data_IF_718501930665
#
_entry.id   IF_718501930665
#
_cell.length_a   1.000
_cell.length_b   1.000
_cell.length_c   1.000
_cell.angle_alpha   90.00
_cell.angle_beta   90.00
_cell.angle_gamma   90.00
#
_symmetry.space_group_name_H-M   'P 1'
#
loop_
_entity.id
_entity.type
_entity.pdbx_description
1 polymer ?
2 polymer ?
3 water ?
#
loop_
_entity_poly.entity_id
_entity_poly.type
_entity_poly.pdbx_seq_one_letter_code
_entity_poly.pdbx_strand_id
1 'polydeoxyribonucleotide' '(DC)(DC)(DC)(DC)(DC)(DC)(DC)(DC)' ?
#
# COMPACT_ATOMS: atom_id res chain seq x y z
N UNK B 7 8.90 -8.37 -25.22
CA UNK B 7 7.49 -8.75 -25.45
C UNK B 7 6.74 -9.06 -24.16
N UNK B 8 5.54 -8.49 -24.12
CA UNK B 8 4.80 -8.21 -22.91
C UNK B 8 3.96 -9.39 -22.42
N UNK B 9 4.33 -9.86 -21.24
CA UNK B 9 3.64 -10.94 -20.56
C UNK B 9 2.87 -10.35 -19.33
N UNK B 10 1.82 -11.02 -18.87
CA UNK B 10 1.18 -10.51 -17.66
C UNK B 10 2.11 -10.64 -16.44
N UNK B 11 1.76 -10.02 -15.31
CA UNK B 11 2.55 -10.14 -14.09
C UNK B 11 2.33 -11.52 -13.50
N UNK B 12 1.11 -12.04 -13.69
CA UNK B 12 0.81 -13.39 -13.25
C UNK B 12 1.82 -14.44 -13.75
N UNK B 13 2.49 -14.15 -14.85
CA UNK B 13 3.31 -15.14 -15.52
C UNK B 13 4.76 -15.11 -15.05
N UNK B 14 5.16 -13.97 -14.50
CA UNK B 14 6.53 -13.76 -14.07
C UNK B 14 7.00 -14.85 -13.11
N UNK B 15 8.20 -15.36 -13.35
CA UNK B 15 8.73 -16.47 -12.57
C UNK B 15 10.25 -16.33 -12.60
N UNK B 16 10.92 -16.59 -11.47
CA UNK B 16 12.39 -16.52 -11.39
C UNK B 16 13.15 -17.37 -12.40
N UNK B 17 12.44 -18.27 -13.07
CA UNK B 17 13.03 -19.25 -13.97
C UNK B 17 13.21 -18.73 -15.38
N UNK B 18 12.79 -17.50 -15.61
CA UNK B 18 12.80 -16.91 -16.94
C UNK B 18 13.07 -15.41 -16.82
N UNK B 19 14.32 -15.03 -17.06
CA UNK B 19 14.77 -13.64 -16.93
C UNK B 19 14.41 -12.73 -18.11
N UNK B 20 13.86 -13.28 -19.17
CA UNK B 20 13.44 -12.48 -20.31
C UNK B 20 11.91 -12.20 -20.23
N UNK B 21 11.58 -10.98 -19.85
CA UNK B 21 10.17 -10.58 -19.73
C UNK B 21 10.02 -9.07 -19.79
N UNK B 22 8.88 -8.63 -20.30
CA UNK B 22 8.43 -7.24 -20.16
C UNK B 22 7.01 -7.27 -19.63
N UNK B 23 6.69 -6.37 -18.70
CA UNK B 23 5.31 -6.23 -18.27
C UNK B 23 4.86 -4.80 -18.57
N UNK B 24 3.57 -4.63 -18.87
CA UNK B 24 2.94 -3.31 -18.90
C UNK B 24 2.12 -3.19 -17.61
N UNK B 25 2.64 -2.40 -16.68
CA UNK B 25 2.05 -2.34 -15.36
C UNK B 25 1.90 -0.90 -15.00
N UNK B 26 0.87 -0.61 -14.21
CA UNK B 26 0.77 0.73 -13.66
C UNK B 26 1.14 0.79 -12.17
N UNK B 27 1.81 1.87 -11.78
CA UNK B 27 2.20 2.05 -10.40
C UNK B 27 1.02 2.46 -9.53
N UNK B 28 0.91 1.81 -8.36
CA UNK B 28 -0.15 2.11 -7.44
C UNK B 28 0.42 2.57 -6.10
N UNK B 29 1.70 2.29 -5.90
CA UNK B 29 2.42 2.74 -4.72
C UNK B 29 3.91 2.94 -5.05
N UNK B 30 4.41 4.16 -4.81
CA UNK B 30 5.85 4.43 -4.87
C UNK B 30 6.27 4.90 -3.50
N UNK B 31 7.38 4.38 -2.97
CA UNK B 31 7.86 4.87 -1.69
C UNK B 31 8.77 6.06 -1.90
N UNK B 32 9.12 6.72 -0.81
CA UNK B 32 10.22 7.68 -0.90
C UNK B 32 11.54 6.91 -0.70
N UNK B 33 12.65 7.54 -1.07
CA UNK B 33 13.96 6.91 -0.86
C UNK B 33 14.31 6.78 0.64
N UNK B 34 14.68 5.58 1.06
CA UNK B 34 15.06 5.35 2.44
C UNK B 34 16.45 4.69 2.52
N UNK B 35 17.32 5.21 3.39
CA UNK B 35 18.61 4.55 3.65
C UNK B 35 18.54 3.50 4.76
N UNK B 36 19.35 2.45 4.64
CA UNK B 36 19.53 1.49 5.75
C UNK B 36 21.00 1.21 6.03
N UNK B 37 21.25 0.67 7.23
CA UNK B 37 22.60 0.22 7.60
C UNK B 37 22.47 -0.76 8.74
N UNK B 38 23.05 -1.95 8.58
CA UNK B 38 22.78 -3.05 9.52
C UNK B 38 23.80 -4.14 9.56
N UNK B 39 23.49 -5.18 10.33
CA UNK B 39 24.34 -6.36 10.56
C UNK B 39 24.59 -7.18 9.30
N UNK B 40 24.90 -6.50 8.20
CA UNK B 40 24.72 -7.11 6.89
C UNK B 40 25.04 -6.10 5.78
N UNK B 41 24.47 -4.91 5.87
CA UNK B 41 24.58 -3.98 4.78
C UNK B 41 24.28 -2.51 5.02
N UNK B 42 24.35 -1.76 3.92
CA UNK B 42 24.31 -0.30 3.91
C UNK B 42 23.68 -0.01 2.56
N UNK B 43 23.03 1.14 2.42
CA UNK B 43 22.41 1.47 1.14
C UNK B 43 21.12 2.27 1.20
N UNK B 44 20.54 2.59 0.05
CA UNK B 44 19.22 3.22 -0.04
C UNK B 44 18.36 2.46 -1.03
N UNK B 45 17.05 2.69 -0.94
CA UNK B 45 16.08 2.04 -1.82
C UNK B 45 14.77 2.82 -1.90
N UNK B 46 13.98 2.52 -2.92
CA UNK B 46 12.59 2.88 -2.92
C UNK B 46 11.82 1.68 -3.48
N UNK B 47 10.57 1.53 -3.07
CA UNK B 47 9.77 0.43 -3.65
C UNK B 47 8.47 0.93 -4.29
N UNK B 48 7.94 0.09 -5.17
CA UNK B 48 6.75 0.34 -5.99
C UNK B 48 5.80 -0.80 -5.74
N UNK B 49 4.52 -0.57 -6.03
CA UNK B 49 3.59 -1.68 -6.23
C UNK B 49 2.88 -1.58 -7.58
N UNK B 50 2.93 -2.65 -8.34
CA UNK B 50 2.45 -2.62 -9.69
C UNK B 50 1.18 -3.44 -9.79
N UNK B 51 0.37 -3.11 -10.80
CA UNK B 51 -0.85 -3.86 -11.10
C UNK B 51 -1.07 -3.87 -12.62
N UNK B 52 -1.38 -5.07 -13.13
CA UNK B 52 -2.04 -5.19 -14.42
C UNK B 52 -3.34 -5.99 -14.37
N UNK B 53 -3.85 -6.35 -15.55
CA UNK B 53 -5.10 -7.09 -15.67
C UNK B 53 -5.01 -8.49 -15.06
N UNK B 54 -3.80 -9.03 -15.01
CA UNK B 54 -3.57 -10.36 -14.44
C UNK B 54 -3.27 -10.41 -12.93
N UNK B 55 -2.63 -9.38 -12.42
CA UNK B 55 -2.18 -9.42 -11.06
C UNK B 55 -1.45 -8.18 -10.62
N UNK B 56 -0.74 -8.29 -9.49
CA UNK B 56 0.01 -7.20 -8.88
C UNK B 56 1.37 -7.69 -8.41
N UNK B 57 2.33 -6.80 -8.21
CA UNK B 57 3.65 -7.21 -7.70
C UNK B 57 4.41 -6.06 -7.05
N UNK B 58 5.12 -6.34 -5.97
CA UNK B 58 5.99 -5.32 -5.37
C UNK B 58 7.37 -5.34 -6.00
N UNK B 59 7.88 -4.17 -6.41
CA UNK B 59 9.20 -4.07 -7.02
C UNK B 59 10.04 -3.07 -6.22
N UNK B 60 11.29 -3.41 -5.94
CA UNK B 60 12.16 -2.53 -5.12
C UNK B 60 13.48 -2.20 -5.82
N UNK B 61 13.79 -0.90 -5.92
CA UNK B 61 15.07 -0.48 -6.52
C UNK B 61 16.05 0.01 -5.46
N UNK B 62 17.30 -0.42 -5.63
CA UNK B 62 18.35 -0.15 -4.68
C UNK B 62 19.45 0.76 -5.23
N UNK B 63 19.95 1.61 -4.36
CA UNK B 63 21.16 2.41 -4.60
C UNK B 63 21.22 3.08 -5.95
N UNK B 64 21.89 2.40 -6.87
CA UNK B 64 22.28 2.98 -8.15
C UNK B 64 21.08 3.04 -9.09
N UNK B 65 20.14 2.10 -8.92
CA UNK B 65 18.85 2.18 -9.61
C UNK B 65 17.90 3.23 -9.02
N UNK B 66 17.85 3.34 -7.69
CA UNK B 66 17.14 4.44 -7.05
C UNK B 66 17.47 5.80 -7.70
N UNK B 67 18.73 5.99 -8.10
CA UNK B 67 19.15 7.22 -8.77
C UNK B 67 18.69 7.27 -10.23
N UNK B 68 18.88 6.17 -10.95
CA UNK B 68 18.34 5.97 -12.29
C UNK B 68 16.83 6.25 -12.29
N UNK B 69 16.12 5.53 -11.45
CA UNK B 69 14.70 5.32 -11.64
C UNK B 69 13.75 6.12 -10.79
N UNK B 70 14.19 6.59 -9.63
CA UNK B 70 13.28 7.36 -8.80
C UNK B 70 12.61 8.47 -9.58
N UNK B 71 13.33 9.10 -10.54
CA UNK B 71 12.71 10.31 -11.07
C UNK B 71 12.06 10.04 -12.40
N UNK B 72 11.89 8.77 -12.73
CA UNK B 72 11.26 8.41 -14.00
C UNK B 72 9.95 7.66 -13.81
N UNK B 73 9.55 7.45 -12.56
CA UNK B 73 8.36 6.66 -12.27
C UNK B 73 7.47 7.39 -11.28
N UNK B 74 6.24 7.71 -11.64
CA UNK B 74 5.31 8.28 -10.68
C UNK B 74 3.99 7.55 -10.60
N UNK B 75 3.33 7.69 -9.47
CA UNK B 75 2.20 6.81 -9.12
C UNK B 75 1.01 7.12 -9.99
N UNK B 76 0.30 6.05 -10.35
CA UNK B 76 -0.86 6.10 -11.21
C UNK B 76 -0.52 6.02 -12.70
N UNK B 77 0.75 6.19 -13.06
CA UNK B 77 1.11 6.02 -14.48
C UNK B 77 1.47 4.57 -14.89
N UNK B 78 1.53 4.32 -16.20
CA UNK B 78 1.75 2.96 -16.76
C UNK B 78 3.10 2.82 -17.47
N UNK B 79 3.87 1.81 -17.09
CA UNK B 79 5.20 1.62 -17.68
C UNK B 79 5.45 0.18 -18.10
N UNK B 80 6.32 0.02 -19.11
CA UNK B 80 6.97 -1.26 -19.33
C UNK B 80 8.15 -1.46 -18.39
N UNK B 81 8.11 -2.56 -17.66
CA UNK B 81 9.21 -2.97 -16.78
C UNK B 81 9.81 -4.22 -17.37
N UNK B 82 11.12 -4.20 -17.58
CA UNK B 82 11.76 -5.26 -18.37
C UNK B 82 12.97 -5.82 -17.68
N UNK B 83 12.85 -7.03 -17.18
CA UNK B 83 13.91 -7.65 -16.43
C UNK B 83 14.12 -6.99 -15.07
N UNK B 84 14.15 -7.84 -14.07
CA UNK B 84 14.50 -7.42 -12.74
C UNK B 84 15.01 -8.66 -12.08
N UNK B 85 14.94 -8.70 -10.76
CA UNK B 85 15.23 -9.94 -10.07
C UNK B 85 13.97 -10.43 -9.41
N UNK B 86 13.63 -11.69 -9.65
CA UNK B 86 12.45 -12.26 -9.03
C UNK B 86 12.86 -13.28 -8.01
N UNK B 87 12.15 -13.27 -6.90
CA UNK B 87 12.23 -14.36 -5.95
C UNK B 87 11.08 -14.28 -4.97
N UNK B 88 10.91 -15.33 -4.19
CA UNK B 88 9.83 -15.44 -3.22
C UNK B 88 9.56 -14.19 -2.43
N UNK B 89 8.30 -13.80 -2.38
CA UNK B 89 7.91 -12.63 -1.62
C UNK B 89 8.04 -12.93 -0.15
N UNK B 90 8.48 -11.93 0.61
CA UNK B 90 8.45 -12.00 2.06
C UNK B 90 7.06 -11.59 2.48
N UNK B 91 6.18 -12.57 2.63
CA UNK B 91 4.78 -12.33 3.01
C UNK B 91 4.61 -11.46 4.28
N UNK B 92 5.49 -11.67 5.24
CA UNK B 92 5.54 -10.88 6.46
C UNK B 92 5.36 -9.40 6.20
N UNK B 93 6.00 -8.91 5.15
CA UNK B 93 6.08 -7.48 4.96
C UNK B 93 5.21 -6.90 3.84
N UNK B 94 4.42 -7.72 3.14
CA UNK B 94 3.44 -7.17 2.18
C UNK B 94 2.01 -7.61 2.26
N UNK B 95 1.16 -6.70 1.78
CA UNK B 95 -0.24 -6.92 1.45
C UNK B 95 -0.41 -7.34 -0.01
N UNK B 96 0.66 -7.24 -0.79
CA UNK B 96 0.59 -7.51 -2.23
C UNK B 96 0.46 -8.98 -2.57
N UNK B 97 -0.36 -9.27 -3.57
CA UNK B 97 -0.80 -10.63 -3.79
C UNK B 97 -0.02 -11.29 -4.93
N UNK B 98 1.17 -11.76 -4.58
CA UNK B 98 2.04 -12.45 -5.52
C UNK B 98 2.98 -13.36 -4.75
N UNK B 99 3.38 -14.45 -5.40
CA UNK B 99 4.33 -15.42 -4.81
C UNK B 99 5.75 -14.88 -4.73
N UNK B 100 6.07 -14.01 -5.69
CA UNK B 100 7.38 -13.43 -5.92
C UNK B 100 7.40 -11.93 -5.66
N UNK B 101 8.49 -11.30 -6.07
CA UNK B 101 8.84 -9.94 -5.66
C UNK B 101 10.04 -9.55 -6.51
N UNK B 102 9.94 -8.41 -7.17
CA UNK B 102 11.00 -7.96 -8.04
C UNK B 102 11.93 -6.93 -7.42
N UNK B 103 13.17 -6.99 -7.88
CA UNK B 103 14.24 -6.15 -7.44
C UNK B 103 14.92 -5.70 -8.71
N UNK B 104 15.07 -4.41 -8.89
CA UNK B 104 15.77 -3.96 -10.09
C UNK B 104 17.24 -4.40 -10.10
N UNK B 105 17.84 -4.37 -11.27
CA UNK B 105 19.28 -4.47 -11.39
C UNK B 105 19.76 -3.61 -12.57
N UNK B 106 21.06 -3.66 -12.83
CA UNK B 106 21.66 -3.11 -14.05
C UNK B 106 20.89 -3.46 -15.34
N UNK B 107 20.25 -4.63 -15.37
CA UNK B 107 19.47 -5.10 -16.52
C UNK B 107 18.10 -4.41 -16.68
N UNK B 108 17.53 -3.93 -15.58
CA UNK B 108 16.19 -3.36 -15.66
C UNK B 108 16.04 -2.20 -16.63
N UNK B 109 15.00 -2.28 -17.45
CA UNK B 109 14.55 -1.14 -18.24
C UNK B 109 13.14 -0.73 -17.78
N UNK B 110 12.84 0.56 -17.84
CA UNK B 110 11.52 1.06 -17.49
C UNK B 110 11.09 2.13 -18.52
N UNK B 111 10.33 1.71 -19.53
CA UNK B 111 9.83 2.68 -20.51
C UNK B 111 8.36 2.96 -20.25
N UNK B 112 7.85 4.12 -20.67
CA UNK B 112 6.44 4.46 -20.44
C UNK B 112 5.50 3.72 -21.38
N UNK B 113 4.46 3.14 -20.81
CA UNK B 113 3.51 2.37 -21.60
C UNK B 113 2.21 3.10 -21.76
N UNK B 114 1.40 2.68 -22.73
CA UNK B 114 0.22 3.47 -23.07
C UNK B 114 -0.92 3.03 -22.19
N UNK B 115 -1.47 3.99 -21.45
CA UNK B 115 -2.67 3.74 -20.67
C UNK B 115 -3.94 3.79 -21.53
N UNK B 116 -4.04 2.81 -22.42
CA UNK B 116 -5.13 2.69 -23.37
C UNK B 116 -5.78 1.30 -23.30
N UNK B 117 -5.35 0.49 -22.35
CA UNK B 117 -5.86 -0.87 -22.19
C UNK B 117 -6.58 -0.98 -20.87
N UNK B 118 -7.26 0.11 -20.52
CA UNK B 118 -7.26 0.57 -19.14
C UNK B 118 -6.96 -0.47 -18.08
N UNK B 119 -5.68 -0.52 -17.69
CA UNK B 119 -5.22 -1.30 -16.54
C UNK B 119 -5.91 -0.76 -15.31
N UNK B 120 -6.08 -1.62 -14.30
CA UNK B 120 -6.84 -1.21 -13.12
C UNK B 120 -6.06 -0.36 -12.13
N UNK B 121 -6.65 -0.13 -10.96
CA UNK B 121 -6.05 0.68 -9.90
C UNK B 121 -5.75 -0.26 -8.72
N UNK B 122 -5.57 0.26 -7.50
CA UNK B 122 -5.28 -0.66 -6.36
C UNK B 122 -6.34 -1.74 -6.24
N UNK B 123 -5.95 -2.89 -5.72
CA UNK B 123 -6.92 -3.94 -5.43
C UNK B 123 -6.71 -4.32 -3.97
N UNK B 124 -7.69 -4.97 -3.38
CA UNK B 124 -7.71 -5.21 -1.95
C UNK B 124 -8.30 -6.58 -1.65
N UNK B 125 -7.93 -7.13 -0.52
CA UNK B 125 -8.52 -8.35 -0.05
C UNK B 125 -8.93 -8.03 1.37
N UNK B 126 -10.10 -7.41 1.51
CA UNK B 126 -10.60 -6.85 2.79
C UNK B 126 -10.84 -7.83 3.94
N UNK B 127 -10.71 -7.34 5.17
CA UNK B 127 -11.08 -8.07 6.37
C UNK B 127 -12.03 -7.18 7.15
N UNK B 128 -13.24 -7.69 7.45
CA UNK B 128 -14.22 -6.91 8.18
C UNK B 128 -13.65 -6.34 9.46
N UNK B 129 -14.09 -5.16 9.84
CA UNK B 129 -13.58 -4.53 11.05
C UNK B 129 -14.00 -5.37 12.26
N UNK B 130 -15.02 -6.20 12.03
CA UNK B 130 -15.47 -7.12 13.06
C UNK B 130 -14.64 -8.39 13.07
N UNK B 131 -13.87 -8.59 12.01
CA UNK B 131 -13.04 -9.78 11.88
C UNK B 131 -11.59 -9.62 12.34
N UNK B 132 -11.18 -8.39 12.66
CA UNK B 132 -9.82 -8.11 13.14
C UNK B 132 -9.55 -8.74 14.48
N UNK B 133 -10.61 -9.11 15.20
CA UNK B 133 -10.43 -9.76 16.48
C UNK B 133 -9.75 -11.10 16.20
N UNK B 134 -10.01 -11.63 15.01
CA UNK B 134 -9.48 -12.93 14.65
C UNK B 134 -8.15 -12.86 13.89
N UNK B 135 -7.63 -11.64 13.70
CA UNK B 135 -6.32 -11.42 13.07
C UNK B 135 -5.20 -11.21 14.12
N UNK B 136 -3.95 -11.45 13.74
CA UNK B 136 -2.81 -11.36 14.67
C UNK B 136 -2.18 -10.00 14.69
N UNK B 137 -1.55 -9.66 15.81
CA UNK B 137 -0.70 -8.48 15.87
C UNK B 137 0.44 -8.56 14.87
N UNK B 138 0.72 -7.43 14.23
CA UNK B 138 1.74 -7.28 13.20
C UNK B 138 1.35 -7.83 11.86
N UNK B 139 0.21 -8.53 11.78
CA UNK B 139 -0.21 -9.03 10.48
C UNK B 139 -0.83 -7.89 9.70
N UNK B 140 -0.66 -7.92 8.39
CA UNK B 140 -1.18 -6.86 7.52
C UNK B 140 -2.57 -7.16 7.04
N UNK B 141 -3.43 -6.15 7.06
CA UNK B 141 -4.81 -6.30 6.60
C UNK B 141 -5.23 -5.30 5.52
N UNK B 142 -6.35 -5.59 4.84
CA UNK B 142 -6.98 -4.60 3.97
C UNK B 142 -8.34 -4.28 4.51
N UNK B 143 -8.70 -3.01 4.56
CA UNK B 143 -9.96 -2.66 5.14
C UNK B 143 -10.62 -1.51 4.42
N UNK B 144 -11.95 -1.52 4.45
CA UNK B 144 -12.75 -0.46 3.87
C UNK B 144 -13.74 0.02 4.96
N UNK B 145 -13.87 1.33 5.11
CA UNK B 145 -14.74 1.83 6.15
C UNK B 145 -15.11 3.28 5.97
N UNK B 146 -16.22 3.67 6.54
CA UNK B 146 -16.58 5.08 6.63
C UNK B 146 -15.66 5.70 7.67
N UNK B 147 -15.02 6.81 7.32
CA UNK B 147 -14.31 7.59 8.33
C UNK B 147 -15.28 8.38 9.23
N UNK B 148 -15.90 7.66 10.15
CA UNK B 148 -16.92 8.17 11.09
C UNK B 148 -16.48 9.52 11.64
N UNK B 149 -15.25 9.51 12.18
CA UNK B 149 -14.62 10.71 12.70
C UNK B 149 -13.11 10.64 12.73
N UNK B 150 -12.53 11.81 12.89
CA UNK B 150 -11.10 11.95 12.90
C UNK B 150 -10.68 13.02 13.89
N UNK B 151 -9.43 12.97 14.32
CA UNK B 151 -8.95 13.98 15.26
C UNK B 151 -8.00 14.95 14.59
N UNK B 152 -7.55 15.97 15.32
CA UNK B 152 -6.52 16.83 14.78
C UNK B 152 -5.21 16.01 14.81
N UNK B 153 -4.23 16.44 14.04
CA UNK B 153 -2.93 15.77 14.08
C UNK B 153 -2.16 16.26 15.31
N UNK B 154 -1.31 15.39 15.85
CA UNK B 154 -0.41 15.77 16.93
C UNK B 154 1.04 15.32 16.65
N UNK B 155 1.97 15.94 17.36
CA UNK B 155 3.38 15.63 17.19
C UNK B 155 3.82 14.70 18.32
N UNK B 156 4.00 13.44 17.94
CA UNK B 156 4.59 12.44 18.82
C UNK B 156 6.11 12.60 18.80
N UNK B 157 6.76 12.20 19.88
CA UNK B 157 8.20 12.30 20.02
C UNK B 157 8.77 10.89 20.31
N UNK B 158 9.58 10.40 19.38
CA UNK B 158 10.12 9.03 19.44
C UNK B 158 11.56 9.01 19.96
N UNK B 159 11.69 8.67 21.24
CA UNK B 159 12.99 8.57 21.90
C UNK B 159 13.85 7.45 21.30
N UNK B 160 13.23 6.31 21.06
CA UNK B 160 13.95 5.14 20.56
C UNK B 160 14.90 5.44 19.40
N UNK B 161 14.47 6.31 18.48
CA UNK B 161 15.26 6.71 17.30
C UNK B 161 15.39 8.23 17.11
N UNK B 162 14.99 9.01 18.12
CA UNK B 162 15.05 10.48 17.99
C UNK B 162 14.15 11.19 16.90
N UNK B 163 12.98 10.65 16.59
CA UNK B 163 12.09 11.43 15.71
C UNK B 163 10.81 12.03 16.25
N UNK B 164 10.47 13.19 15.72
CA UNK B 164 9.24 13.88 16.05
C UNK B 164 8.28 13.67 14.89
N UNK B 165 7.28 12.82 15.08
CA UNK B 165 6.38 12.47 13.99
C UNK B 165 4.98 13.05 14.18
N UNK B 166 4.37 13.48 13.07
CA UNK B 166 2.93 13.68 12.98
C UNK B 166 2.17 12.38 13.24
N UNK B 167 1.06 12.50 13.96
CA UNK B 167 0.21 11.38 14.32
C UNK B 167 -1.24 11.86 14.21
N UNK B 168 -2.07 11.14 13.46
CA UNK B 168 -3.51 11.46 13.40
C UNK B 168 -4.40 10.21 13.56
N UNK B 169 -5.19 10.17 14.64
CA UNK B 169 -6.10 9.02 14.78
C UNK B 169 -7.40 9.25 14.02
N UNK B 170 -7.85 8.18 13.36
CA UNK B 170 -9.14 8.19 12.68
C UNK B 170 -9.91 6.94 13.10
N UNK B 171 -11.23 7.02 13.05
CA UNK B 171 -12.08 5.93 13.55
C UNK B 171 -12.96 5.46 12.42
N UNK B 172 -12.86 4.17 12.13
CA UNK B 172 -13.38 3.64 10.89
C UNK B 172 -14.47 2.67 11.24
N UNK B 173 -15.61 2.79 10.58
CA UNK B 173 -16.69 1.83 10.78
C UNK B 173 -17.21 1.18 9.49
N UNK B 174 -17.67 -0.05 9.60
CA UNK B 174 -18.19 -0.74 8.43
C UNK B 174 -19.60 -1.21 8.73
N UNK B 175 -20.23 -1.92 7.79
CA UNK B 175 -21.63 -2.36 7.97
C UNK B 175 -21.88 -3.20 9.23
N UNK B 176 -20.84 -3.53 9.98
CA UNK B 176 -21.03 -4.28 11.22
C UNK B 176 -21.25 -3.37 12.45
N UNK B 177 -21.01 -2.08 12.28
CA UNK B 177 -21.17 -1.15 13.37
C UNK B 177 -19.98 -1.16 14.29
N UNK B 178 -18.94 -1.88 13.88
CA UNK B 178 -17.72 -2.02 14.64
C UNK B 178 -16.89 -0.84 14.20
N UNK B 179 -16.42 -0.06 15.18
CA UNK B 179 -15.54 1.07 14.94
C UNK B 179 -14.13 0.67 15.31
N UNK B 180 -13.16 0.84 14.41
CA UNK B 180 -11.75 0.62 14.77
C UNK B 180 -10.91 1.91 14.68
N UNK B 181 -10.09 2.16 15.71
CA UNK B 181 -9.09 3.23 15.70
C UNK B 181 -7.90 2.91 14.77
N UNK B 182 -7.50 3.91 13.98
CA UNK B 182 -6.45 3.75 12.99
C UNK B 182 -5.54 4.95 13.12
N UNK B 183 -4.24 4.71 13.19
CA UNK B 183 -3.27 5.80 13.31
C UNK B 183 -2.58 6.09 11.96
N UNK B 184 -2.65 7.34 11.52
CA UNK B 184 -1.82 7.82 10.44
C UNK B 184 -0.55 8.47 11.00
N UNK B 185 0.50 8.50 10.18
CA UNK B 185 1.85 8.91 10.59
C UNK B 185 2.47 9.91 9.61
N UNK B 186 3.33 10.78 10.10
CA UNK B 186 4.02 11.72 9.22
C UNK B 186 3.18 12.59 8.30
N UNK B 187 3.53 12.62 7.01
CA UNK B 187 2.82 13.40 6.02
C UNK B 187 1.33 13.08 6.07
N UNK B 188 0.98 11.80 6.00
CA UNK B 188 -0.40 11.29 6.05
C UNK B 188 -1.22 11.87 7.19
N UNK B 189 -0.62 11.80 8.37
CA UNK B 189 -1.19 12.38 9.58
C UNK B 189 -1.52 13.84 9.36
N UNK B 190 -0.65 14.51 8.60
CA UNK B 190 -0.80 15.94 8.28
C UNK B 190 -1.80 16.33 7.17
N UNK B 191 -1.79 15.65 6.03
CA UNK B 191 -2.71 15.89 4.92
C UNK B 191 -4.18 15.54 5.22
N UNK B 192 -4.40 14.40 5.88
CA UNK B 192 -5.74 13.82 6.02
C UNK B 192 -6.80 14.78 6.52
N UNK B 193 -7.90 14.80 5.77
CA UNK B 193 -9.12 15.54 6.09
C UNK B 193 -10.26 14.58 5.84
N UNK B 194 -10.90 14.13 6.91
CA UNK B 194 -12.00 13.19 6.78
C UNK B 194 -13.39 13.80 6.75
N UNK B 195 -13.49 15.04 6.30
CA UNK B 195 -14.77 15.72 6.33
C UNK B 195 -15.72 15.20 5.28
N UNK B 196 -16.99 15.16 5.69
CA UNK B 196 -18.05 14.43 5.03
C UNK B 196 -17.92 12.92 5.12
N UNK B 197 -17.14 12.46 6.09
CA UNK B 197 -17.06 11.05 6.47
C UNK B 197 -16.88 10.05 5.34
N UNK B 198 -15.74 10.11 4.63
CA UNK B 198 -15.57 9.39 3.38
C UNK B 198 -15.39 7.91 3.60
N UNK B 199 -15.63 7.14 2.57
CA UNK B 199 -15.26 5.73 2.57
C UNK B 199 -13.79 5.63 2.25
N UNK B 200 -13.01 5.08 3.17
CA UNK B 200 -11.61 4.79 2.90
C UNK B 200 -11.36 3.29 2.78
N UNK B 201 -10.59 2.95 1.77
CA UNK B 201 -10.07 1.62 1.54
C UNK B 201 -8.54 1.67 1.74
N UNK B 202 -8.09 0.98 2.77
CA UNK B 202 -6.67 0.96 3.08
C UNK B 202 -6.07 -0.44 2.90
N UNK B 203 -5.18 -0.53 1.91
CA UNK B 203 -4.39 -1.72 1.65
C UNK B 203 -3.14 -1.77 2.54
N UNK B 204 -2.92 -2.93 3.14
CA UNK B 204 -1.69 -3.20 3.89
C UNK B 204 -1.54 -2.40 5.17
N UNK B 205 -2.66 -2.16 5.85
CA UNK B 205 -2.61 -1.61 7.19
C UNK B 205 -2.13 -2.70 8.15
N UNK B 206 -1.40 -2.31 9.19
CA UNK B 206 -0.83 -3.28 10.10
C UNK B 206 -1.68 -3.36 11.36
N UNK B 207 -2.03 -4.58 11.74
CA UNK B 207 -2.81 -4.86 12.93
C UNK B 207 -2.02 -4.56 14.21
N UNK B 208 -2.69 -3.99 15.21
CA UNK B 208 -2.10 -3.72 16.53
C UNK B 208 -3.07 -4.16 17.60
N UNK B 209 -2.59 -4.52 18.78
CA UNK B 209 -3.46 -5.00 19.88
C UNK B 209 -3.84 -3.94 20.96
N UNK B 210 -3.17 -2.78 20.92
CA UNK B 210 -3.52 -1.64 21.74
C UNK B 210 -5.00 -1.51 21.68
N UNK B 211 -5.66 -1.57 22.82
CA UNK B 211 -7.10 -1.33 22.83
C UNK B 211 -7.91 -2.54 22.43
N UNK B 212 -7.28 -3.71 22.46
CA UNK B 212 -7.92 -4.89 21.93
C UNK B 212 -7.43 -5.10 20.50
N UNK B 213 -8.04 -4.38 19.56
CA UNK B 213 -7.55 -4.37 18.19
C UNK B 213 -7.64 -2.96 17.68
N UNK B 214 -6.52 -2.49 17.16
CA UNK B 214 -6.52 -1.28 16.37
C UNK B 214 -5.66 -1.49 15.16
N UNK B 215 -5.49 -0.42 14.38
CA UNK B 215 -4.66 -0.49 13.17
C UNK B 215 -3.61 0.59 13.15
N UNK B 216 -2.49 0.31 12.49
CA UNK B 216 -1.51 1.34 12.12
C UNK B 216 -1.32 1.45 10.59
N UNK B 217 -1.63 2.63 10.07
CA UNK B 217 -1.48 2.88 8.66
C UNK B 217 -0.03 3.24 8.38
N UNK B 218 0.70 2.26 7.85
CA UNK B 218 2.10 2.41 7.51
C UNK B 218 2.31 3.27 6.28
N UNK B 219 3.58 3.56 5.98
CA UNK B 219 3.90 4.35 4.77
C UNK B 219 3.90 3.46 3.52
N UNK B 220 3.85 2.17 3.75
CA UNK B 220 3.68 1.23 2.66
C UNK B 220 2.20 1.08 2.32
N UNK B 221 1.33 1.32 3.30
CA UNK B 221 -0.11 1.24 3.11
C UNK B 221 -0.56 2.18 1.99
N UNK B 222 -1.66 1.83 1.33
CA UNK B 222 -2.16 2.63 0.22
C UNK B 222 -3.59 3.03 0.48
N UNK B 223 -3.81 4.30 0.84
CA UNK B 223 -5.14 4.81 1.15
C UNK B 223 -5.85 5.50 -0.02
N UNK B 224 -7.00 4.95 -0.38
CA UNK B 224 -7.88 5.52 -1.41
C UNK B 224 -9.11 6.17 -0.74
N UNK B 225 -9.25 7.47 -0.91
CA UNK B 225 -10.26 8.28 -0.24
C UNK B 225 -11.73 7.94 -0.51
N UNK B 226 -12.13 7.76 -1.76
CA UNK B 226 -13.50 7.29 -2.04
C UNK B 226 -13.37 6.25 -3.12
N UNK B 227 -13.10 5.00 -2.73
CA UNK B 227 -12.82 3.99 -3.76
C UNK B 227 -14.01 3.75 -4.71
N UNK B 228 -13.75 3.82 -6.01
CA UNK B 228 -14.82 3.62 -6.99
C UNK B 228 -15.08 2.12 -7.16
N UNK B 229 -15.46 1.48 -6.07
CA UNK B 229 -15.57 0.02 -6.06
C UNK B 229 -16.88 -0.37 -5.38
N UNK B 230 -17.36 -1.57 -5.66
CA UNK B 230 -18.76 -1.82 -5.29
C UNK B 230 -19.07 -1.69 -3.80
N UNK B 231 -18.14 -2.12 -2.98
CA UNK B 231 -18.37 -2.23 -1.55
C UNK B 231 -18.31 -0.88 -0.85
N UNK B 232 -17.84 0.12 -1.58
CA UNK B 232 -17.87 1.50 -1.11
C UNK B 232 -19.32 2.07 -1.17
N UNK B 233 -19.99 1.90 -2.32
CA UNK B 233 -21.42 2.22 -2.45
C UNK B 233 -22.28 1.40 -1.49
N UNK B 234 -21.92 0.16 -1.30
CA UNK B 234 -22.52 -0.71 -0.27
C UNK B 234 -22.37 -0.12 1.15
N UNK B 235 -21.16 0.34 1.47
CA UNK B 235 -20.92 1.05 2.71
C UNK B 235 -21.75 2.34 2.88
N UNK B 236 -21.62 3.28 1.94
CA UNK B 236 -22.32 4.56 2.06
C UNK B 236 -23.80 4.32 2.12
N UNK B 237 -24.27 3.40 1.31
CA UNK B 237 -25.66 2.97 1.38
C UNK B 237 -26.14 2.61 2.77
N UNK B 238 -25.52 1.59 3.39
CA UNK B 238 -25.82 1.19 4.77
C UNK B 238 -25.72 2.37 5.71
N UNK B 239 -24.64 3.13 5.55
CA UNK B 239 -24.27 4.15 6.52
C UNK B 239 -25.25 5.29 6.53
N UNK B 240 -25.70 5.67 5.36
CA UNK B 240 -26.72 6.68 5.27
C UNK B 240 -28.08 6.17 5.75
N UNK B 241 -28.16 4.88 6.01
CA UNK B 241 -29.34 4.30 6.65
C UNK B 241 -29.03 3.88 8.07
N UNK B 242 -28.53 2.65 8.26
CA UNK B 242 -28.24 2.14 9.62
C UNK B 242 -27.14 2.92 10.35
N UNK B 243 -26.22 3.52 9.60
CA UNK B 243 -25.07 4.14 10.23
C UNK B 243 -25.37 5.45 10.93
N UNK B 244 -26.25 6.20 10.30
CA UNK B 244 -26.91 7.35 10.94
C UNK B 244 -27.12 7.31 12.44
#
# INVERSE_FOLDING_TARGET
GSHMQSKVVPIASLTPYQSKWTICARVTNKSQIRTWSNSRGEGKLFSLELVDESGEIRATAFNEQVDKFFPLIEVNKVYYFSKGTLKIANKQFTAVKNDYEMTFNNETSVMPCEDDHHLPTVQFDFTGIDDLENKSKDSLVDIIGICKSYEDATKITVRSNNREVAKRNIYLMDTSGKVVTATLWGEDADKFDGSRQPVLAIKGARVSDFGGRSLSVLSSSTIIANPDIPEAYKLRGWFDAEGQAL
#
